data_IF_639908484175
#
_entry.id   IF_639908484175
#
_cell.length_a   1.000
_cell.length_b   1.000
_cell.length_c   1.000
_cell.angle_alpha   90.00
_cell.angle_beta   90.00
_cell.angle_gamma   90.00
#
_symmetry.space_group_name_H-M   'P 1'
#
loop_
_entity.id
_entity.type
_entity.pdbx_description
1 polymer ?
#
# COMPACT_ATOMS: atom_id res chain seq x y z
N UNK A 1 4.41 -7.02 1.93
CA UNK A 1 4.81 -7.96 1.77
C UNK A 1 2.99 -8.69 1.40
N UNK A 2 2.50 -8.85 2.29
CA UNK A 2 0.91 -9.27 2.15
C UNK A 2 0.38 -8.84 0.84
N UNK A 3 0.81 -7.37 0.59
CA UNK A 3 -0.38 -6.82 -1.04
C UNK A 3 0.76 -7.31 -2.01
N UNK A 4 1.74 -7.47 -1.89
CA UNK A 4 2.46 -8.15 -3.54
C UNK A 4 1.63 -9.61 -3.34
N UNK A 5 1.87 -10.43 -2.35
CA UNK A 5 1.20 -11.98 -2.55
C UNK A 5 -0.25 -11.97 -2.89
N UNK A 6 -0.97 -11.10 -2.37
CA UNK A 6 -2.47 -10.73 -2.48
C UNK A 6 -2.67 -10.61 -4.51
N UNK A 7 -1.73 -9.23 -5.06
CA UNK A 7 -1.90 -9.24 -6.09
C UNK A 7 -1.27 -9.66 -7.30
N UNK A 8 -0.12 -10.23 -6.97
CA UNK A 8 0.80 -11.45 -7.81
C UNK A 8 0.36 -13.05 -7.92
N UNK A 9 -0.77 -13.19 -7.33
CA UNK A 9 -0.97 -14.67 -6.52
C UNK A 9 -2.38 -14.51 -6.57
N UNK A 10 -2.86 -14.16 -5.88
CA UNK A 10 -4.31 -14.38 -5.59
C UNK A 10 -5.24 -13.19 -6.69
N UNK A 11 -4.94 -11.78 -7.27
CA UNK A 11 -5.76 -11.02 -7.87
C UNK A 11 -5.45 -11.20 -9.07
N UNK A 12 -4.10 -11.84 -9.33
CA UNK A 12 -3.50 -12.34 -10.87
C UNK A 12 -4.13 -13.27 -11.27
N UNK A 13 -4.71 -13.48 -11.98
CA UNK A 13 -6.01 -14.70 -12.97
C UNK A 13 -4.92 -14.91 -13.65
N UNK A 14 -4.97 -15.89 -14.47
CA UNK A 14 -4.22 -16.17 -15.78
C UNK A 14 -4.42 -15.29 -16.78
N UNK A 15 -5.61 -14.67 -17.15
CA UNK A 15 -5.67 -13.52 -18.35
C UNK A 15 -4.33 -12.70 -17.83
N UNK A 16 -4.72 -12.05 -16.37
CA UNK A 16 -3.38 -10.98 -16.42
C UNK A 16 -1.99 -11.79 -16.40
N UNK A 17 -1.67 -12.56 -16.26
CA UNK A 17 -0.33 -13.21 -16.55
C UNK A 17 0.17 -13.69 -17.68
N UNK A 18 -0.77 -13.94 -18.31
CA UNK A 18 -0.88 -13.99 -19.84
C UNK A 18 -0.61 -12.54 -20.76
N UNK A 19 -1.49 -11.47 -20.78
CA UNK A 19 -1.98 -10.93 -21.01
C UNK A 19 -0.77 -9.30 -20.98
N UNK A 20 -0.07 -9.43 -19.89
CA UNK A 20 0.79 -8.64 -19.40
C UNK A 20 2.10 -8.86 -20.47
N UNK A 21 2.30 -10.16 -21.00
CA UNK A 21 3.83 -10.58 -21.86
C UNK A 21 3.93 -9.61 -23.01
N UNK A 22 4.42 -9.08 -23.27
CA UNK A 22 5.08 -8.10 -24.53
C UNK A 22 5.54 -9.31 -25.79
N UNK A 23 6.34 -10.57 -25.30
CA UNK A 23 6.71 -11.29 -25.88
C UNK A 23 5.72 -12.56 -26.36
N UNK A 24 5.23 -12.63 -25.88
CA UNK A 24 3.53 -13.47 -26.27
C UNK A 24 2.43 -12.72 -25.74
N UNK A 25 2.35 -11.37 -27.43
CA UNK A 25 0.60 -10.88 -26.81
C UNK A 25 0.08 -11.73 -27.57
N UNK A 26 -1.37 -11.34 -26.88
CA UNK A 26 -2.73 -12.10 -26.96
C UNK A 26 -3.41 -10.83 -28.33
N UNK A 27 -3.86 -11.80 -29.25
CA UNK A 27 -4.46 -10.59 -30.62
C UNK A 27 -5.40 -10.13 -29.86
N UNK A 28 -5.35 -8.48 -29.80
CA UNK A 28 -6.35 -7.41 -29.29
C UNK A 28 -6.41 -7.01 -28.30
N UNK A 29 -5.47 -7.38 -27.55
CA UNK A 29 -5.37 -7.03 -26.41
C UNK A 29 -3.37 -6.32 -26.47
N UNK A 30 -3.95 -5.58 -25.53
CA UNK A 30 -2.95 -4.43 -25.60
C UNK A 30 -1.74 -4.78 -24.44
N UNK A 31 -0.87 -5.63 -24.47
CA UNK A 31 0.01 -6.28 -23.03
C UNK A 31 0.62 -5.22 -22.47
N UNK A 32 0.89 -3.73 -23.26
CA UNK A 32 1.61 -2.53 -22.09
C UNK A 32 0.88 -2.44 -21.36
N UNK A 33 -0.25 -2.24 -21.88
CA UNK A 33 -1.77 -1.34 -20.77
C UNK A 33 -1.61 -2.30 -20.19
N UNK A 34 -2.04 -3.57 -20.28
CA UNK A 34 -2.17 -4.39 -18.62
C UNK A 34 -0.56 -4.72 -18.42
N UNK A 35 0.27 -4.43 -18.38
CA UNK A 35 1.68 -4.98 -17.56
C UNK A 35 1.72 -3.26 -16.83
N UNK A 36 1.40 -2.16 -17.64
CA UNK A 36 1.43 -0.63 -16.94
C UNK A 36 0.23 -1.17 -15.33
N UNK A 37 -0.70 -1.76 -15.83
CA UNK A 37 -2.35 -1.53 -15.15
C UNK A 37 -1.84 -2.77 -13.51
N UNK A 38 -0.62 -3.67 -14.19
CA UNK A 38 -0.72 -4.73 -13.00
C UNK A 38 0.64 -3.81 -12.14
N UNK A 39 1.46 -3.68 -12.39
CA UNK A 39 2.54 -2.90 -11.92
C UNK A 39 1.99 -1.26 -11.02
N UNK A 40 0.79 -0.52 -11.80
CA UNK A 40 0.59 0.25 -10.94
C UNK A 40 -0.41 -0.15 -9.79
N UNK A 41 -1.05 -1.12 -10.25
CA UNK A 41 -1.86 -1.56 -8.57
C UNK A 41 -1.07 -1.98 -7.71
N UNK A 42 0.31 -2.61 -7.82
CA UNK A 42 1.59 -3.03 -6.84
C UNK A 42 1.99 -1.44 -6.17
N UNK A 43 2.25 -0.31 -6.72
CA UNK A 43 2.52 0.95 -6.69
C UNK A 43 1.39 1.87 -6.19
N UNK A 44 0.24 1.39 -6.13
CA UNK A 44 -0.56 1.69 -5.56
C UNK A 44 -1.23 1.35 -3.87
N UNK A 45 -0.52 0.02 -3.57
CA UNK A 45 -0.39 -0.97 -2.65
C UNK A 45 0.60 0.56 -1.34
N UNK A 46 1.72 0.12 -2.30
CA UNK A 46 2.86 0.78 -1.77
C UNK A 46 2.30 1.85 -1.23
N UNK A 47 1.91 3.02 -2.00
CA UNK A 47 2.05 4.45 -1.12
C UNK A 47 0.35 4.39 -0.62
N UNK A 48 -0.30 3.17 -0.67
CA UNK A 48 -1.21 3.49 0.35
C UNK A 48 -1.05 3.02 1.65
N UNK A 49 -0.23 1.79 1.16
CA UNK A 49 0.63 1.70 3.31
C UNK A 49 1.63 2.65 3.51
N UNK A 50 2.20 3.25 2.67
CA UNK A 50 3.45 3.71 3.05
C UNK A 50 2.86 5.36 3.52
N UNK A 51 1.81 5.74 3.02
CA UNK A 51 1.06 6.93 2.84
C UNK A 51 2.35 8.10 1.82
N UNK A 52 3.15 7.48 1.23
CA UNK A 52 3.95 8.43 0.20
C UNK A 52 3.88 7.67 -1.43
N UNK A 53 3.43 8.84 -1.66
CA UNK A 53 3.00 8.91 -3.36
C UNK A 53 4.27 8.85 -4.03
N UNK A 54 4.81 9.26 -3.62
CA UNK A 54 6.21 8.80 -4.57
C UNK A 54 6.67 7.53 -5.06
N UNK A 55 6.94 6.50 -3.79
CA UNK A 55 6.88 5.40 -3.91
C UNK A 55 5.99 4.62 -4.73
N UNK A 56 4.51 5.37 -4.98
CA UNK A 56 3.59 5.09 -6.45
C UNK A 56 4.65 4.50 -7.21
N UNK A 57 5.42 5.79 -8.09
CA UNK A 57 5.90 5.95 -9.29
C UNK A 57 7.04 4.76 -9.38
N UNK A 58 7.98 4.76 -8.37
CA UNK A 58 9.11 3.72 -8.11
C UNK A 58 8.77 2.42 -7.92
N UNK A 59 7.75 2.24 -7.42
CA UNK A 59 7.27 1.02 -7.57
C UNK A 59 6.77 0.83 -8.41
N UNK A 60 5.85 1.07 -9.28
CA UNK A 60 5.41 1.14 -10.71
C UNK A 60 6.56 0.80 -11.38
N UNK A 61 7.42 1.68 -11.42
CA UNK A 61 8.71 1.47 -12.68
C UNK A 61 9.86 0.24 -12.68
N UNK A 62 9.63 -0.38 -11.02
CA UNK A 62 10.65 -1.06 -11.02
C UNK A 62 10.13 -2.55 -11.05
N UNK A 63 8.68 -2.65 -10.58
CA UNK A 63 7.40 -3.79 -11.18
C UNK A 63 7.21 -3.86 -12.61
N UNK A 64 7.00 -2.86 -13.30
CA UNK A 64 7.01 -3.19 -14.41
C UNK A 64 7.80 -3.55 -15.39
N UNK A 65 9.40 -3.02 -14.82
CA UNK A 65 11.15 -3.92 -15.34
C UNK A 65 11.07 -4.78 -14.88
N UNK A 66 10.81 -5.58 -13.51
CA UNK A 66 10.94 -7.13 -13.31
C UNK A 66 10.37 -7.75 -13.85
N UNK A 67 8.82 -7.64 -13.97
CA UNK A 67 7.55 -8.23 -14.99
C UNK A 67 8.27 -8.40 -16.21
N UNK A 68 8.66 -7.27 -16.88
CA UNK A 68 9.38 -7.19 -18.14
C UNK A 68 10.32 -7.95 -18.70
N UNK A 69 11.14 -8.13 -17.52
CA UNK A 69 12.22 -9.23 -17.55
C UNK A 69 12.07 -10.85 -17.44
N UNK A 70 11.22 -10.78 -16.45
CA UNK A 70 10.64 -12.16 -16.46
C UNK A 70 9.98 -12.89 -17.66
N UNK A 71 9.13 -12.02 -18.32
CA UNK A 71 7.86 -11.88 -19.17
C UNK A 71 9.22 -12.51 -20.78
N UNK A 72 10.51 -11.65 -20.78
CA UNK A 72 11.19 -11.48 -21.69
C UNK A 72 12.28 -13.25 -21.49
N UNK A 73 12.10 -13.65 -20.35
CA UNK A 73 12.65 -14.83 -19.91
C UNK A 73 13.83 -15.24 -19.58
N UNK A 74 14.01 -13.98 -19.02
CA UNK A 74 15.71 -12.88 -18.33
C UNK A 74 15.94 -13.44 -17.07
N UNK A 75 14.86 -14.34 -16.35
CA UNK A 75 14.67 -14.24 -15.25
C UNK A 75 13.95 -15.60 -14.83
N UNK A 76 14.37 -16.54 -13.93
CA UNK A 76 13.73 -17.74 -13.25
C UNK A 76 12.12 -17.19 -12.49
N UNK A 77 11.04 -17.97 -11.88
CA UNK A 77 10.05 -17.57 -11.59
C UNK A 77 10.63 -16.83 -10.12
N UNK A 78 11.28 -17.44 -9.25
CA UNK A 78 11.74 -17.23 -7.98
C UNK A 78 12.58 -15.84 -7.59
N UNK A 79 13.63 -15.97 -9.10
CA UNK A 79 14.34 -14.36 -8.99
C UNK A 79 13.48 -13.43 -9.20
N UNK A 80 12.55 -13.73 -10.28
CA UNK A 80 11.79 -12.55 -10.39
C UNK A 80 11.05 -11.71 -8.59
N UNK A 81 10.28 -13.02 -8.10
CA UNK A 81 9.54 -12.91 -6.74
C UNK A 81 10.75 -12.25 -5.52
N UNK A 82 11.60 -12.87 -5.32
CA UNK A 82 12.99 -12.48 -4.81
C UNK A 82 13.36 -10.63 -4.95
N UNK A 83 13.05 -10.57 -6.40
CA UNK A 83 13.53 -8.76 -6.74
C UNK A 83 12.36 -8.03 -5.99
N UNK A 84 11.42 -8.96 -6.28
CA UNK A 84 9.78 -7.87 -6.01
C UNK A 84 10.06 -7.95 -4.59
N UNK A 85 10.10 -8.63 -3.39
CA UNK A 85 9.95 -8.53 -2.46
C UNK A 85 11.45 -7.23 -1.89
N UNK A 86 12.68 -7.54 -2.11
CA UNK A 86 13.76 -7.13 -2.19
C UNK A 86 13.24 -5.23 -2.41
N UNK A 87 12.41 -5.10 -3.41
CA UNK A 87 11.86 -3.47 -4.33
C UNK A 87 11.34 -2.82 -2.87
N UNK A 88 10.14 -3.99 -2.41
CA UNK A 88 8.61 -3.64 -0.87
C UNK A 88 10.05 -3.37 0.30
N UNK A 89 10.91 -4.15 0.62
CA UNK A 89 12.08 -4.34 1.34
C UNK A 89 12.44 -2.50 1.85
N UNK A 90 12.95 -2.25 0.10
CA UNK A 90 14.11 -1.07 0.34
C UNK A 90 12.67 -0.16 0.34
N UNK A 91 11.60 -0.12 -0.07
CA UNK A 91 10.53 1.34 -0.05
C UNK A 91 10.19 0.82 1.57
N UNK A 92 10.14 0.21 2.35
CA UNK A 92 10.08 -0.30 3.89
C UNK A 92 11.20 0.56 4.59
N UNK A 93 12.17 0.06 4.41
CA UNK A 93 13.39 1.16 5.11
C UNK A 93 13.37 2.14 4.80
N UNK A 94 12.87 2.91 3.10
CA UNK A 94 13.33 4.12 3.27
C UNK A 94 11.86 4.88 3.90
N UNK A 95 10.53 4.30 4.02
CA UNK A 95 9.79 4.95 4.64
C UNK A 95 9.98 4.87 5.94
N UNK A 96 10.72 4.22 6.53
CA UNK A 96 11.04 3.90 8.31
C UNK A 96 12.02 5.12 8.78
N UNK A 97 13.26 4.89 7.47
CA UNK A 97 13.79 6.31 7.38
C UNK A 97 13.71 7.69 7.32
N UNK A 98 13.12 7.95 7.23
CA UNK A 98 12.19 9.23 7.21
C UNK A 98 12.98 10.05 5.45
N UNK A 99 13.47 9.49 4.81
CA UNK A 99 13.84 9.70 3.81
C UNK A 99 13.25 10.39 2.92
N UNK A 100 11.79 10.96 3.31
CA UNK A 100 10.64 11.55 2.53
C UNK A 100 10.68 13.00 3.47
N UNK A 101 11.34 13.96 4.14
CA UNK A 101 11.17 14.93 4.99
C UNK A 101 9.69 15.82 4.09
N UNK A 102 8.56 16.14 4.57
CA UNK A 102 7.71 17.31 4.05
C UNK A 102 6.47 16.08 3.19
N UNK A 103 6.49 15.04 2.72
CA UNK A 103 5.71 14.32 1.79
C UNK A 103 4.80 13.41 3.36
N UNK A 104 3.27 13.97 3.31
CA UNK A 104 2.79 13.63 4.17
C UNK A 104 2.59 11.91 3.66
N UNK A 105 3.18 11.12 5.14
CA UNK A 105 2.85 9.95 6.16
C UNK A 105 1.36 9.97 6.90
N UNK A 106 0.63 9.31 6.53
CA UNK A 106 -0.36 8.88 6.97
C UNK A 106 -0.39 9.23 8.75
N UNK A 107 -0.51 9.88 9.05
CA UNK A 107 -0.53 10.24 10.46
C UNK A 107 -1.25 9.10 10.70
N UNK A 108 -0.76 8.00 11.75
CA UNK A 108 -0.99 7.27 12.62
C UNK A 108 -2.46 7.92 13.16
N UNK A 109 -3.54 7.19 12.98
CA UNK A 109 -4.90 7.29 13.21
C UNK A 109 -4.52 7.16 15.08
N UNK A 110 -4.61 8.29 16.26
CA UNK A 110 -5.03 8.19 17.19
C UNK A 110 -3.39 9.19 18.14
N UNK A 111 -2.60 9.63 17.40
CA UNK A 111 -1.24 10.72 18.23
C UNK A 111 -1.92 11.90 18.92
N UNK A 112 -3.30 12.25 18.13
CA UNK A 112 -4.00 12.97 19.86
C UNK A 112 -5.12 12.34 20.13
N UNK A 113 -4.79 11.85 21.41
CA UNK A 113 -5.68 12.32 22.49
C UNK A 113 -5.01 13.33 23.62
N UNK A 114 -5.17 14.44 23.14
CA UNK A 114 -5.31 15.26 24.50
C UNK A 114 -6.06 14.53 25.26
N UNK A 115 -5.82 13.80 26.40
CA UNK A 115 -6.76 13.76 27.18
C UNK A 115 -7.40 15.43 27.73
N UNK A 116 -8.45 15.41 27.53
CA UNK A 116 -9.30 16.43 28.60
C UNK A 116 -8.91 16.62 30.12
N UNK A 117 -8.45 17.09 30.31
CA UNK A 117 -7.85 17.75 31.98
C UNK A 117 -9.81 17.85 32.66
N UNK A 118 -9.90 16.65 33.13
CA UNK A 118 -11.19 16.64 33.71
C UNK A 118 -11.56 17.95 35.19
N UNK A 119 -12.10 19.11 34.43
CA UNK A 119 -12.24 20.16 34.86
C UNK A 119 -13.07 19.87 36.05
N UNK A 120 -13.16 19.59 37.51
CA UNK A 120 -14.23 19.50 38.52
C UNK A 120 -15.37 20.77 37.81
N UNK A 121 -16.27 20.61 37.92
CA UNK A 121 -17.59 21.58 37.78
C UNK A 121 -18.13 21.31 39.98
N UNK A 122 -18.21 22.46 40.00
CA UNK A 122 -19.25 22.62 41.81
C UNK A 122 -20.48 21.91 41.79
N UNK A 123 -20.56 21.45 42.84
CA UNK A 123 -22.03 20.77 43.14
C UNK A 123 -23.20 21.51 42.93
N UNK A 124 -23.88 20.64 42.54
CA UNK A 124 -25.27 21.05 42.06
C UNK A 124 -26.06 20.95 43.26
N UNK A 125 -27.16 21.89 44.04
CA UNK A 125 -27.59 21.47 45.42
C UNK A 125 -28.73 20.70 45.64
N UNK A 126 -28.97 20.26 46.49
CA UNK A 126 -29.32 19.51 47.53
C UNK A 126 -31.15 19.80 47.04
N UNK A 127 -32.36 19.45 46.12
CA UNK A 127 -33.30 19.27 46.26
C UNK A 127 -34.20 18.08 46.70
N UNK A 128 -34.32 17.32 47.93
CA UNK A 128 -35.13 16.07 48.44
C UNK A 128 -35.32 17.23 49.40
N UNK A 129 -36.57 17.00 49.88
CA UNK A 129 -37.91 17.28 51.54
C UNK A 129 -39.18 17.53 51.62
N UNK A 130 -39.76 17.18 50.84
CA UNK A 130 -41.12 17.75 52.02
C UNK A 130 -41.93 16.22 50.91
N UNK A 131 -42.46 14.83 51.98
CA UNK A 131 -43.95 14.63 51.83
C UNK A 131 -44.02 14.66 53.32
N UNK A 132 -45.49 15.34 53.49
CA UNK A 132 -46.01 15.50 54.65
C UNK A 132 -47.12 14.17 55.21
N UNK A 133 -47.00 13.74 55.75
CA UNK A 133 -47.89 12.97 56.53
C UNK A 133 -46.74 12.20 57.45
#
# INVERSE_FOLDING_TARGET
IGAHCFFDYAGQGDFMSNAKNQEKPIPGVPAATVMWSHAAIQGAAVAYITGIWLLFFFEAVCHYLIDRSKCAGKMSFNQDQALHILCKLIWWGMAIAGAFPGMQTKAAPGADRSMPTAQCAPAFGSVIGRTYE
#
